data_IF_238203196613
#
_entry.id   IF_238203196613
#
_cell.length_a   1.000
_cell.length_b   1.000
_cell.length_c   1.000
_cell.angle_alpha   90.00
_cell.angle_beta   90.00
_cell.angle_gamma   90.00
#
_symmetry.space_group_name_H-M   'P 1'
#
loop_
_entity.id
_entity.type
_entity.pdbx_description
1 polymer ?
#
# COMPACT_ATOMS: atom_id res chain seq x y z
N UNK A 1 -15.31 22.10 -23.82
CA UNK A 1 -15.19 21.25 -24.81
C UNK A 1 -14.52 20.24 -24.72
N UNK A 2 -13.77 19.86 -23.69
CA UNK A 2 -13.06 18.36 -22.74
C UNK A 2 -13.54 18.68 -21.40
N UNK A 3 -14.60 17.99 -20.95
CA UNK A 3 -14.78 17.45 -19.89
C UNK A 3 -14.34 16.44 -18.94
N UNK A 4 -12.62 16.22 -19.19
CA UNK A 4 -11.90 15.41 -18.73
C UNK A 4 -11.17 15.41 -17.21
N UNK A 5 -11.64 14.32 -16.57
CA UNK A 5 -11.17 15.02 -15.12
C UNK A 5 -9.80 14.36 -15.00
N UNK A 6 -8.64 15.20 -15.77
CA UNK A 6 -7.20 14.91 -15.42
C UNK A 6 -6.72 15.11 -14.05
N UNK A 7 -7.47 15.78 -13.14
CA UNK A 7 -6.93 15.53 -11.61
C UNK A 7 -6.41 14.14 -10.68
N UNK A 8 -7.39 13.04 -11.56
CA UNK A 8 -6.93 11.55 -11.20
C UNK A 8 -5.40 11.21 -12.07
N UNK A 9 -4.95 11.29 -13.07
CA UNK A 9 -3.48 11.26 -13.25
C UNK A 9 -3.01 11.49 -12.07
N UNK A 10 -2.46 12.91 -11.76
CA UNK A 10 -1.73 12.57 -10.22
C UNK A 10 -1.86 11.69 -9.37
N UNK A 11 -2.81 10.49 -8.81
CA UNK A 11 -2.39 9.25 -8.51
C UNK A 11 -1.08 8.31 -8.93
N UNK A 12 -1.26 8.27 -10.50
CA UNK A 12 0.26 7.72 -11.20
C UNK A 12 1.48 8.18 -11.08
N UNK A 13 1.27 10.08 -10.66
CA UNK A 13 2.83 10.03 -10.26
C UNK A 13 3.97 9.83 -9.20
N UNK A 14 2.93 9.23 -8.29
CA UNK A 14 3.72 8.43 -6.97
C UNK A 14 4.37 7.25 -7.63
N UNK A 15 4.08 6.42 -9.02
CA UNK A 15 4.77 5.41 -9.31
C UNK A 15 6.37 5.52 -9.68
N UNK A 16 6.34 6.94 -10.63
CA UNK A 16 7.71 7.43 -10.67
C UNK A 16 8.89 7.64 -10.09
N UNK A 17 8.28 8.18 -8.62
CA UNK A 17 9.66 7.99 -7.89
C UNK A 17 9.66 6.52 -7.21
N UNK A 18 9.49 5.74 -7.35
CA UNK A 18 10.13 4.05 -7.63
C UNK A 18 11.50 3.90 -8.15
N UNK A 19 12.28 3.84 -7.29
CA UNK A 19 13.96 3.26 -7.93
C UNK A 19 13.40 2.08 -8.84
N UNK A 20 13.75 2.17 -10.37
CA UNK A 20 14.27 1.27 -10.98
C UNK A 20 15.80 0.70 -11.37
N UNK A 21 15.75 -0.87 -10.85
CA UNK A 21 17.38 -1.25 -10.89
C UNK A 21 17.56 -1.13 -12.77
N UNK A 22 18.16 -0.54 -13.12
CA UNK A 22 18.90 -0.72 -14.57
C UNK A 22 19.92 -1.30 -14.76
N UNK A 23 21.08 -1.03 -13.52
CA UNK A 23 22.16 -1.47 -13.45
C UNK A 23 22.57 -3.06 -12.53
N UNK A 24 23.84 -3.53 -12.59
CA UNK A 24 23.69 -4.57 -11.90
C UNK A 24 24.59 -3.79 -10.44
N UNK A 25 24.90 -2.33 -10.31
CA UNK A 25 25.40 -2.29 -9.22
C UNK A 25 24.00 -1.01 -8.99
N UNK A 26 23.43 -1.59 -7.16
CA UNK A 26 22.29 -0.67 -7.27
C UNK A 26 23.05 1.18 -6.52
N UNK A 27 22.15 2.10 -7.70
CA UNK A 27 22.38 3.70 -7.32
C UNK A 27 22.01 3.62 -5.38
N UNK A 28 22.38 4.83 -5.02
CA UNK A 28 22.31 4.89 -3.79
C UNK A 28 20.89 5.37 -3.49
N UNK A 29 20.04 5.91 -4.31
CA UNK A 29 18.58 6.26 -4.38
C UNK A 29 18.00 4.36 -4.26
N UNK A 30 18.71 3.27 -4.81
CA UNK A 30 17.25 2.04 -4.60
C UNK A 30 18.18 1.45 -3.53
N UNK A 31 19.28 1.93 -2.87
CA UNK A 31 20.08 1.30 -1.79
C UNK A 31 19.19 1.57 -0.84
N UNK A 32 18.64 3.16 -0.60
CA UNK A 32 17.95 3.77 0.55
C UNK A 32 16.60 3.16 0.04
N UNK A 33 15.98 3.17 -0.85
CA UNK A 33 14.48 2.65 -1.06
C UNK A 33 14.48 1.12 -0.52
N UNK A 34 15.42 0.06 -0.76
CA UNK A 34 15.54 -1.16 -0.47
C UNK A 34 15.42 -0.97 1.12
N UNK A 35 16.41 -0.52 1.69
CA UNK A 35 16.71 -0.16 3.31
C UNK A 35 15.00 -0.35 3.91
N UNK A 36 14.33 0.72 3.41
CA UNK A 36 13.00 1.32 4.05
C UNK A 36 12.06 -0.21 3.53
N UNK A 37 12.08 -0.86 2.84
CA UNK A 37 11.05 -2.12 2.26
C UNK A 37 11.71 -3.25 2.76
N UNK A 38 12.87 -3.41 3.54
CA UNK A 38 13.30 -4.43 4.36
C UNK A 38 13.31 -4.02 5.74
N UNK A 39 13.30 -2.76 5.90
CA UNK A 39 12.61 -2.43 7.66
C UNK A 39 11.20 -3.25 7.72
N UNK A 40 10.41 -2.57 6.64
CA UNK A 40 9.20 -2.86 6.78
C UNK A 40 8.84 -4.24 6.93
N UNK A 41 9.52 -5.28 5.51
CA UNK A 41 9.29 -6.21 5.82
C UNK A 41 9.60 -7.11 6.94
N UNK A 42 10.62 -6.94 7.74
CA UNK A 42 10.78 -7.38 9.12
C UNK A 42 9.92 -7.11 9.90
N UNK A 43 9.22 -6.06 9.99
CA UNK A 43 8.20 -5.37 10.70
C UNK A 43 7.01 -6.57 11.19
N UNK A 44 6.39 -6.50 9.67
CA UNK A 44 5.05 -7.44 9.27
C UNK A 44 5.50 -8.83 9.28
N UNK A 45 6.64 -9.05 9.35
CA UNK A 45 6.69 -10.81 8.84
C UNK A 45 7.26 -11.31 10.55
N UNK A 46 7.24 -10.39 11.75
CA UNK A 46 7.69 -10.30 12.82
C UNK A 46 5.95 -10.65 13.72
N UNK A 47 5.16 -9.79 13.20
CA UNK A 47 3.52 -9.72 13.04
C UNK A 47 2.71 -10.47 12.92
N UNK A 48 3.34 -11.06 11.57
CA UNK A 48 2.37 -12.26 11.17
C UNK A 48 3.19 -14.02 11.38
N UNK A 49 3.64 -13.86 12.45
CA UNK A 49 4.68 -15.14 13.15
C UNK A 49 4.66 -16.29 11.86
N UNK A 50 5.10 -17.41 13.03
CA UNK A 50 5.20 -18.26 11.60
C UNK A 50 4.47 -18.89 11.20
N UNK A 51 3.14 -18.50 11.50
CA UNK A 51 1.70 -19.23 10.49
C UNK A 51 1.85 -18.33 9.35
N UNK A 52 2.61 -16.78 9.09
CA UNK A 52 2.40 -16.17 7.69
C UNK A 52 2.87 -16.72 6.54
N UNK A 53 2.42 -16.70 5.76
CA UNK A 53 2.82 -17.35 4.84
C UNK A 53 3.65 -16.32 3.55
N UNK A 54 4.52 -17.33 2.82
CA UNK A 54 5.51 -16.49 2.20
C UNK A 54 5.06 -15.25 0.86
N UNK A 55 5.22 -14.09 0.88
CA UNK A 55 4.71 -13.17 0.04
C UNK A 55 3.39 -12.14 0.91
N UNK A 56 3.01 -12.44 2.21
CA UNK A 56 1.76 -11.76 2.74
C UNK A 56 2.39 -10.30 2.63
N UNK A 57 3.06 -9.99 3.28
CA UNK A 57 3.47 -8.76 3.17
C UNK A 57 3.35 -7.85 2.57
N UNK A 58 3.43 -8.52 1.42
CA UNK A 58 4.03 -7.39 -0.03
C UNK A 58 2.79 -6.67 -0.31
N UNK A 59 1.53 -6.94 -0.25
CA UNK A 59 0.05 -6.22 -0.26
C UNK A 59 0.20 -4.78 0.94
N UNK A 60 0.70 -5.16 1.99
CA UNK A 60 1.18 -4.48 2.94
C UNK A 60 1.78 -3.28 2.46
N UNK A 61 3.46 -3.70 2.46
CA UNK A 61 4.20 -3.01 2.04
C UNK A 61 3.65 -1.65 0.47
N UNK A 62 2.99 -2.70 -0.28
CA UNK A 62 3.25 -1.85 -1.48
C UNK A 62 1.62 -0.77 -1.43
N UNK A 63 0.46 -0.96 -0.22
CA UNK A 63 -0.16 -0.52 0.47
C UNK A 63 0.17 1.26 0.55
N UNK A 64 0.87 0.90 1.55
CA UNK A 64 1.94 1.59 2.15
C UNK A 64 2.57 3.02 1.59
N UNK A 65 3.50 1.81 0.19
CA UNK A 65 4.37 2.70 -0.76
C UNK A 65 3.65 4.01 -1.31
N UNK A 66 2.32 2.91 -1.54
CA UNK A 66 1.40 3.83 -2.84
C UNK A 66 0.81 4.96 -2.02
N UNK A 67 0.51 4.94 -0.70
CA UNK A 67 0.12 5.94 0.05
C UNK A 67 0.94 6.96 0.73
N UNK A 68 2.38 6.59 0.89
CA UNK A 68 3.15 7.01 1.04
C UNK A 68 3.37 8.44 -0.26
N UNK A 69 3.91 8.13 -1.58
CA UNK A 69 4.02 8.82 -2.29
C UNK A 69 3.45 9.62 -2.69
N UNK A 70 1.60 9.24 -2.36
CA UNK A 70 0.70 10.09 -2.87
C UNK A 70 0.72 11.45 -1.76
N UNK A 71 0.70 10.87 -0.59
CA UNK A 71 0.83 12.05 -0.09
C UNK A 71 1.82 13.09 -0.13
N UNK A 72 3.46 12.52 -0.30
CA UNK A 72 4.40 13.25 -0.03
C UNK A 72 4.23 14.03 -1.46
N UNK A 73 3.79 13.44 -2.06
CA UNK A 73 3.62 14.28 -3.83
C UNK A 73 2.47 15.43 -3.55
N UNK A 74 1.79 15.29 -2.57
CA UNK A 74 0.45 16.57 -2.16
C UNK A 74 1.12 17.69 -1.68
N UNK A 75 2.33 17.59 -0.83
CA UNK A 75 2.95 18.51 -0.63
C UNK A 75 3.74 19.43 -1.10
N UNK A 76 4.08 19.34 -2.51
CA UNK A 76 4.08 20.09 -3.64
C UNK A 76 3.18 21.31 -4.00
N UNK A 77 3.07 22.86 -4.54
CA UNK A 77 2.21 23.64 -4.89
C UNK A 77 2.05 22.88 -5.57
N UNK A 78 0.75 22.59 -6.54
CA UNK A 78 -0.32 22.76 -7.55
C UNK A 78 -0.22 21.28 -8.00
N UNK A 79 0.07 19.90 -6.82
CA UNK A 79 0.15 18.76 -6.83
C UNK A 79 -1.34 18.48 -6.15
N UNK A 80 -2.68 17.61 -7.36
CA UNK A 80 -3.73 17.07 -6.92
C UNK A 80 -3.71 15.86 -5.52
N UNK A 81 -4.16 16.41 -5.06
CA UNK A 81 -3.77 15.26 -3.68
C UNK A 81 -5.17 14.28 -3.77
N UNK A 82 -5.10 12.97 -4.63
CA UNK A 82 -6.16 12.15 -4.91
C UNK A 82 -6.59 11.70 -3.72
N UNK A 83 -5.43 11.43 -2.44
CA UNK A 83 -5.57 10.69 -1.03
C UNK A 83 -6.73 11.39 -0.16
N UNK A 84 -7.13 12.63 -0.43
CA UNK A 84 -8.02 13.26 0.09
C UNK A 84 -9.72 12.91 0.37
N UNK A 85 -9.78 12.68 -1.32
CA UNK A 85 -10.89 12.17 -1.55
C UNK A 85 -11.46 10.77 -0.92
N UNK A 86 -12.26 10.96 -0.41
CA UNK A 86 -12.86 9.12 0.00
C UNK A 86 -12.93 8.81 -0.73
N UNK A 87 -13.16 8.73 -2.40
CA UNK A 87 -13.49 7.73 -3.26
C UNK A 87 -12.35 7.06 -3.01
N UNK A 88 -11.03 7.34 -3.25
CA UNK A 88 -10.09 7.05 -3.60
C UNK A 88 -9.51 5.86 -2.13
N UNK A 89 -9.30 6.64 -1.27
CA UNK A 89 -9.47 5.51 0.42
C UNK A 89 -10.27 5.00 0.96
N UNK A 90 -11.46 4.82 0.19
CA UNK A 90 -12.55 3.76 0.32
C UNK A 90 -12.41 2.63 -1.01
N UNK A 91 -11.84 2.85 -1.80
CA UNK A 91 -11.56 1.86 -2.65
C UNK A 91 -10.65 1.16 -2.45
N UNK A 92 -9.68 1.43 -1.93
CA UNK A 92 -8.23 0.62 -1.48
C UNK A 92 -8.90 0.30 -0.46
N UNK A 93 -9.11 0.58 1.11
CA UNK A 93 -9.70 0.42 2.33
C UNK A 93 -10.76 -1.42 2.32
N UNK A 94 -11.84 -0.75 1.65
CA UNK A 94 -12.95 -2.18 1.67
C UNK A 94 -12.80 -3.42 0.84
N UNK A 95 -11.85 -3.54 0.02
CA UNK A 95 -11.85 -4.36 -0.10
C UNK A 95 -10.59 -5.37 0.15
N UNK A 96 -9.70 -4.66 1.11
CA UNK A 96 -8.75 -5.17 2.03
C UNK A 96 -9.49 -5.84 3.01
N UNK A 97 -10.55 -4.71 3.70
CA UNK A 97 -10.84 -5.57 4.63
C UNK A 97 -11.81 -6.54 4.75
N UNK A 98 -12.55 -6.32 3.85
CA UNK A 98 -13.85 -7.03 2.99
C UNK A 98 -13.13 -8.46 3.17
N UNK A 99 -11.94 -8.78 2.16
CA UNK A 99 -11.27 -10.17 2.20
C UNK A 99 -10.77 -10.66 3.64
N UNK A 100 -10.19 -9.57 4.32
CA UNK A 100 -9.96 -10.25 5.46
C UNK A 100 -11.15 -10.93 6.56
N UNK A 101 -12.54 -10.59 6.30
CA UNK A 101 -13.41 -10.31 6.92
C UNK A 101 -14.27 -11.88 6.54
N UNK A 102 -14.07 -12.09 5.01
CA UNK A 102 -14.08 -13.03 4.29
C UNK A 102 -13.58 -14.36 4.30
N UNK A 103 -12.26 -14.16 4.81
CA UNK A 103 -11.21 -15.02 4.84
C UNK A 103 -11.77 -15.79 6.44
N UNK A 104 -12.01 -14.67 7.63
CA UNK A 104 -11.78 -14.78 9.41
C UNK A 104 -13.33 -16.01 8.91
N UNK A 105 -14.32 -15.16 8.67
CA UNK A 105 -15.22 -16.33 8.79
C UNK A 105 -15.16 -17.73 7.93
N UNK A 106 -14.80 -17.63 6.71
CA UNK A 106 -14.88 -19.50 6.05
C UNK A 106 -13.82 -19.63 7.03
N UNK A 107 -13.00 -19.39 7.49
CA UNK A 107 -11.33 -20.29 7.70
C UNK A 107 -12.13 -20.41 9.40
N UNK A 108 -12.38 -19.79 10.30
CA UNK A 108 -12.76 -19.47 11.82
C UNK A 108 -13.54 -19.04 12.05
N UNK A 109 -14.44 -19.50 11.82
CA UNK A 109 -15.87 -19.17 12.08
C UNK A 109 -16.49 -18.79 13.90
N UNK A 110 -15.91 -19.82 14.80
CA UNK A 110 -16.12 -20.07 16.19
C UNK A 110 -15.31 -18.52 16.80
N UNK A 111 -14.48 -18.84 16.32
CA UNK A 111 -13.02 -17.39 16.77
C UNK A 111 -13.91 -16.00 16.36
N UNK A 112 -13.93 -15.75 15.34
CA UNK A 112 -15.23 -15.21 14.85
C UNK A 112 -16.38 -14.48 15.46
N UNK A 113 -17.21 -15.72 16.13
CA UNK A 113 -18.45 -15.08 16.76
C UNK A 113 -17.77 -14.83 18.01
N UNK A 114 -16.84 -15.39 19.02
CA UNK A 114 -16.00 -15.43 19.91
C UNK A 114 -15.54 -13.73 19.71
N UNK A 115 -15.22 -13.20 19.25
CA UNK A 115 -15.06 -11.95 18.67
C UNK A 115 -15.83 -10.97 19.05
N UNK A 116 -17.57 -11.18 18.33
CA UNK A 116 -18.19 -10.34 18.42
C UNK A 116 -19.22 -10.15 19.64
N UNK A 117 -18.52 -11.32 21.00
CA UNK A 117 -18.95 -10.83 22.61
C UNK A 117 -18.41 -10.28 23.23
#
# INVERSE_FOLDING_TARGET
IFGLSLNWISTFLGILMIPSIYWLMPSRYNIFWNSILLTLHKEFKTLLGPSGHNGSTFIFISLFSLILFNNFMGLFPYIFTSTSHLTLTLSLALPLWLSFMVYGWINHTQHMFAHLV
#
